data_IF_454181375388
#
_entry.id   IF_454181375388
#
_cell.length_a   1.000
_cell.length_b   1.000
_cell.length_c   1.000
_cell.angle_alpha   90.00
_cell.angle_beta   90.00
_cell.angle_gamma   90.00
#
_symmetry.space_group_name_H-M   'P 1'
#
loop_
_entity.id
_entity.type
_entity.pdbx_description
1 polymer ?
#
# COMPACT_ATOMS: atom_id res chain seq x y z
N UNK A 1 3.30 -34.91 11.88
CA UNK A 1 3.22 -33.98 12.34
C UNK A 1 2.53 -33.25 11.18
N UNK A 2 1.19 -32.86 11.67
CA UNK A 2 0.46 -31.68 10.95
C UNK A 2 0.76 -30.57 11.20
N UNK A 3 1.46 -29.38 10.34
CA UNK A 3 1.50 -28.10 10.20
C UNK A 3 -0.26 -27.67 10.52
N UNK A 4 -0.17 -27.32 11.77
CA UNK A 4 -1.59 -25.77 11.86
C UNK A 4 -1.29 -24.71 10.88
N UNK A 5 -1.73 -24.81 9.69
CA UNK A 5 -2.15 -23.66 9.10
C UNK A 5 -2.42 -22.39 9.53
N UNK A 6 -3.09 -22.63 10.80
CA UNK A 6 -3.51 -21.27 11.17
C UNK A 6 -2.58 -20.25 12.10
N UNK A 7 -1.65 -21.00 12.97
CA UNK A 7 -0.90 -20.30 13.22
C UNK A 7 0.12 -19.69 12.32
N UNK A 8 -0.40 -18.08 12.53
CA UNK A 8 0.89 -16.91 11.62
C UNK A 8 2.25 -17.47 12.45
N UNK A 9 3.08 -18.33 11.57
CA UNK A 9 4.73 -18.61 11.70
C UNK A 9 5.37 -17.09 11.97
N UNK A 10 4.79 -16.06 11.18
CA UNK A 10 5.88 -15.44 10.87
C UNK A 10 5.94 -13.88 12.03
N UNK A 11 7.08 -14.24 12.53
CA UNK A 11 7.23 -13.40 13.95
C UNK A 11 7.12 -12.01 13.34
N UNK A 12 6.16 -11.44 14.33
CA UNK A 12 5.99 -9.55 14.27
C UNK A 12 7.39 -9.29 14.53
N UNK A 13 7.85 -8.02 13.81
CA UNK A 13 8.61 -7.50 15.02
C UNK A 13 8.69 -7.31 16.35
N UNK A 14 9.73 -7.47 16.85
CA UNK A 14 9.30 -7.00 18.68
C UNK A 14 8.79 -5.21 18.49
N UNK A 15 7.93 -4.86 19.20
CA UNK A 15 7.36 -3.78 18.63
C UNK A 15 6.45 -3.01 17.93
N UNK A 16 6.74 -3.96 16.87
CA UNK A 16 5.48 -3.72 15.19
C UNK A 16 4.48 -3.14 15.92
N UNK A 17 3.88 -2.31 14.93
CA UNK A 17 2.11 -2.13 14.93
C UNK A 17 1.25 -2.83 13.87
N UNK A 18 0.45 -3.49 14.62
CA UNK A 18 -0.32 -4.43 13.67
C UNK A 18 -1.95 -3.54 13.14
N UNK A 19 -1.68 -2.92 12.14
CA UNK A 19 -3.06 -2.13 11.65
C UNK A 19 -4.03 -3.50 11.08
N UNK A 20 -5.05 -3.28 11.46
CA UNK A 20 -6.22 -4.37 10.86
C UNK A 20 -7.03 -3.32 10.23
N UNK A 21 -7.82 -4.17 9.15
CA UNK A 21 -8.79 -3.16 8.22
C UNK A 21 -10.13 -4.20 8.73
N UNK A 22 -11.31 -3.16 8.51
CA UNK A 22 -12.32 -4.07 8.76
C UNK A 22 -13.09 -4.58 7.85
N UNK A 23 -12.38 -4.91 6.58
CA UNK A 23 -12.88 -5.79 5.91
C UNK A 23 -11.37 -5.75 4.55
N UNK A 24 -11.77 -6.68 3.52
CA UNK A 24 -10.45 -6.82 2.56
C UNK A 24 -10.88 -5.75 1.48
N UNK A 25 -11.43 -5.28 1.49
CA UNK A 25 -11.69 -4.06 0.09
C UNK A 25 -11.17 -2.74 0.60
N UNK A 26 -10.55 -2.32 0.09
CA UNK A 26 -9.81 -0.71 0.73
C UNK A 26 -10.84 0.30 0.32
N UNK A 27 -12.29 -0.16 -0.17
CA UNK A 27 -13.17 0.58 -0.51
C UNK A 27 -14.33 0.96 0.97
N UNK A 28 -14.14 2.10 1.57
CA UNK A 28 -15.04 2.38 2.93
C UNK A 28 -14.62 1.43 4.06
N UNK A 29 -13.20 1.39 3.91
CA UNK A 29 -12.86 0.58 5.29
C UNK A 29 -12.54 1.17 6.51
N UNK A 30 -12.33 0.59 7.58
CA UNK A 30 -11.59 1.54 9.09
C UNK A 30 -10.52 0.64 9.48
N UNK A 31 -9.78 0.97 9.62
CA UNK A 31 -8.39 0.56 10.16
C UNK A 31 -8.12 0.53 11.58
N UNK A 32 -8.24 -0.45 12.44
CA UNK A 32 -7.80 -0.41 14.13
C UNK A 32 -6.41 -0.83 14.25
N UNK A 33 -6.07 -0.05 14.77
CA UNK A 33 -4.53 -0.87 15.85
C UNK A 33 -4.87 -1.77 16.65
N UNK A 34 -3.94 -3.07 16.22
CA UNK A 34 -4.32 -4.55 17.12
C UNK A 34 -4.74 -4.41 18.44
N UNK A 35 -3.06 -4.25 18.55
CA UNK A 35 -3.12 -3.41 20.44
C UNK A 35 -3.97 -2.58 21.19
N UNK A 36 -4.37 -1.62 20.52
CA UNK A 36 -4.86 -0.65 21.47
C UNK A 36 -6.52 -0.83 21.25
N UNK A 37 -7.02 -1.42 20.19
CA UNK A 37 -8.30 -1.59 19.63
C UNK A 37 -8.62 -0.06 19.23
N UNK A 38 -7.48 0.78 18.91
CA UNK A 38 -8.17 2.29 18.74
C UNK A 38 -8.55 2.09 16.94
N UNK A 39 -9.42 3.33 16.71
CA UNK A 39 -9.52 3.71 15.47
C UNK A 39 -8.39 4.47 14.77
N UNK A 40 -7.46 4.17 13.83
CA UNK A 40 -6.54 5.29 13.65
C UNK A 40 -6.45 5.65 12.31
N UNK A 41 -7.20 5.18 11.03
CA UNK A 41 -7.80 5.69 9.60
C UNK A 41 -8.69 4.86 9.55
N UNK A 42 -9.27 6.19 8.44
CA UNK A 42 -9.96 5.95 7.57
C UNK A 42 -10.29 5.61 6.35
N UNK A 43 -10.49 4.54 5.29
CA UNK A 43 -11.05 5.07 4.16
C UNK A 43 -11.94 5.30 3.54
N UNK A 44 -12.56 6.39 2.65
CA UNK A 44 -13.65 6.48 2.32
C UNK A 44 -13.61 6.52 0.87
N UNK A 45 -14.30 5.92 0.44
CA UNK A 45 -14.81 6.00 -1.45
C UNK A 45 -16.06 7.14 -2.05
N UNK A 46 -15.32 8.01 -2.92
CA UNK A 46 -16.47 9.00 -3.30
C UNK A 46 -16.28 8.58 -4.81
N UNK A 47 -18.11 8.00 -4.81
CA UNK A 47 -18.15 8.31 -6.35
C UNK A 47 -19.40 9.48 -7.38
N UNK A 48 -19.05 9.51 -8.41
CA UNK A 48 -19.75 10.36 -9.05
C UNK A 48 -19.09 11.88 -10.21
N UNK A 49 -20.34 12.19 -10.41
CA UNK A 49 -19.95 13.15 -11.50
C UNK A 49 -19.35 13.72 -10.89
N UNK A 50 -18.60 15.00 -10.14
CA UNK A 50 -18.00 15.20 -9.65
C UNK A 50 -16.74 15.07 -9.27
N UNK A 51 -16.36 13.58 -9.63
CA UNK A 51 -15.03 13.12 -9.55
C UNK A 51 -14.42 12.87 -10.87
N UNK A 52 -15.52 12.40 -12.15
CA UNK A 52 -15.02 11.56 -12.98
C UNK A 52 -14.32 10.43 -13.07
N UNK A 53 -14.81 9.55 -11.97
CA UNK A 53 -14.27 7.82 -11.68
C UNK A 53 -14.25 7.93 -9.96
N UNK A 54 -13.42 7.26 -9.42
CA UNK A 54 -13.70 7.29 -8.33
C UNK A 54 -12.70 7.95 -7.39
N UNK A 55 -12.68 8.61 -6.10
CA UNK A 55 -11.99 9.17 -5.25
C UNK A 55 -12.02 8.33 -3.68
N UNK A 56 -10.49 7.82 -3.54
CA UNK A 56 -9.79 7.22 -1.91
C UNK A 56 -9.53 7.79 -1.19
N UNK A 57 -9.71 8.60 0.00
CA UNK A 57 -9.55 9.34 0.64
C UNK A 57 -9.21 8.68 1.58
N UNK A 58 -7.90 9.05 2.77
CA UNK A 58 -6.78 8.47 3.55
C UNK A 58 -7.10 9.04 4.64
N UNK A 59 -7.85 9.01 5.70
CA UNK A 59 -7.69 9.77 6.76
C UNK A 59 -7.36 9.30 7.77
N UNK A 60 -6.06 10.10 9.08
CA UNK A 60 -5.89 9.76 10.31
C UNK A 60 -6.86 10.10 11.13
N UNK A 61 -6.78 8.98 11.91
CA UNK A 61 -8.00 9.35 13.12
C UNK A 61 -6.95 9.69 14.26
N UNK A 62 -7.46 10.54 15.34
CA UNK A 62 -7.00 11.38 16.36
C UNK A 62 -7.53 11.73 17.37
N UNK A 63 -7.73 11.38 18.25
CA UNK A 63 -8.40 12.27 19.34
C UNK A 63 -10.19 12.18 18.72
N UNK A 64 -10.84 11.60 18.09
CA UNK A 64 -11.96 11.95 16.98
C UNK A 64 -12.27 12.72 16.40
N UNK A 65 -10.92 13.25 16.14
CA UNK A 65 -10.51 13.84 14.40
C UNK A 65 -10.14 13.44 13.58
N UNK A 66 -10.67 13.83 12.32
CA UNK A 66 -10.03 13.02 11.03
C UNK A 66 -9.22 14.03 10.07
N UNK A 67 -8.09 14.13 10.03
CA UNK A 67 -7.35 14.59 8.82
C UNK A 67 -6.94 13.93 7.97
N UNK A 68 -7.29 14.60 6.81
CA UNK A 68 -6.92 13.97 5.18
C UNK A 68 -5.45 13.58 4.97
N UNK A 69 -4.67 12.58 4.89
CA UNK A 69 -3.45 12.41 4.50
C UNK A 69 -3.16 11.98 3.23
N UNK A 70 -3.99 11.45 2.61
CA UNK A 70 -3.96 11.08 1.25
C UNK A 70 -5.08 10.99 0.29
N UNK A 71 -5.36 11.53 -0.80
CA UNK A 71 -6.20 11.21 -1.62
C UNK A 71 -5.68 10.16 -2.63
N UNK A 72 -6.39 9.14 -3.45
CA UNK A 72 -6.54 8.86 -4.83
C UNK A 72 -7.28 8.79 -5.59
N UNK A 73 -7.24 9.49 -6.59
CA UNK A 73 -8.34 9.62 -8.14
C UNK A 73 -7.88 8.75 -9.14
N UNK A 74 -8.66 7.64 -9.29
CA UNK A 74 -8.90 6.76 -10.15
C UNK A 74 -9.37 7.85 -11.63
N UNK A 75 -8.85 7.88 -12.35
CA UNK A 75 -9.24 9.04 -13.88
C UNK A 75 -10.10 8.10 -14.34
N UNK A 76 -11.43 9.15 -15.07
CA UNK A 76 -11.65 8.04 -16.16
C UNK A 76 -11.30 8.33 -17.38
N UNK A 77 -11.75 7.52 -18.53
CA UNK A 77 -11.00 7.64 -19.41
C UNK A 77 -9.69 7.69 -19.99
N UNK A 78 -8.63 7.33 -20.55
CA UNK A 78 -7.45 7.71 -20.79
C UNK A 78 -6.46 9.03 -19.64
N UNK A 79 -7.06 9.45 -19.01
CA UNK A 79 -6.45 10.34 -18.02
C UNK A 79 -5.89 9.10 -16.67
N UNK A 80 -4.28 8.80 -16.50
CA UNK A 80 -4.50 8.13 -15.56
C UNK A 80 -4.42 8.91 -14.06
N UNK A 81 -4.37 7.89 -13.33
CA UNK A 81 -4.44 7.57 -11.90
C UNK A 81 -3.71 8.94 -11.21
N UNK A 82 -4.59 9.66 -10.44
CA UNK A 82 -3.59 10.77 -9.54
C UNK A 82 -3.27 10.42 -7.81
N UNK A 83 -2.35 10.95 -7.29
CA UNK A 83 -2.50 11.11 -5.75
C UNK A 83 -2.04 12.20 -5.45
N UNK A 84 -2.31 12.39 -4.21
CA UNK A 84 -2.17 13.79 -3.47
C UNK A 84 -1.89 13.36 -1.70
N UNK A 85 -1.28 13.91 -1.51
CA UNK A 85 -0.80 14.04 0.05
C UNK A 85 -1.31 15.66 0.77
N UNK A 86 -1.64 15.70 2.35
CA UNK A 86 -1.92 16.62 2.44
C UNK A 86 -0.98 18.25 2.76
N UNK A 87 -1.52 18.83 1.96
CA UNK A 87 -1.03 20.39 1.57
C UNK A 87 0.03 20.33 0.14
N UNK A 88 0.26 18.93 -0.06
CA UNK A 88 0.82 18.44 -1.93
C UNK A 88 -0.07 19.08 -3.00
N UNK A 89 0.04 19.09 -4.13
CA UNK A 89 0.37 18.66 -5.36
C UNK A 89 -0.17 17.66 -5.55
N UNK A 90 -1.27 17.01 -6.64
CA UNK A 90 -1.33 16.25 -6.81
C UNK A 90 -0.51 15.90 -8.19
N UNK A 91 0.10 14.45 -7.64
CA UNK A 91 0.94 13.85 -9.26
C UNK A 91 0.34 12.43 -9.69
N UNK A 92 1.00 12.07 -10.76
CA UNK A 92 0.36 11.03 -11.52
C UNK A 92 1.16 9.53 -10.51
N UNK A 93 0.02 8.83 -10.07
CA UNK A 93 0.50 7.67 -9.12
C UNK A 93 1.55 6.86 -10.01
N UNK A 94 1.34 6.39 -11.52
CA UNK A 94 2.47 6.51 -12.10
C UNK A 94 3.89 6.64 -12.11
N UNK A 95 3.70 7.53 -12.20
CA UNK A 95 5.09 8.86 -11.87
C UNK A 95 5.94 8.55 -10.81
N UNK A 96 4.48 9.11 -9.40
CA UNK A 96 5.07 8.53 -8.00
C UNK A 96 5.47 6.98 -7.99
N UNK A 97 4.85 5.92 -8.46
CA UNK A 97 5.56 4.87 -8.31
C UNK A 97 6.21 4.10 -9.22
N UNK A 98 6.96 5.08 -10.61
CA UNK A 98 7.39 4.77 -11.60
C UNK A 98 8.84 3.86 -11.14
N UNK A 99 9.55 3.92 -10.35
CA UNK A 99 10.85 3.25 -10.63
C UNK A 99 10.37 2.32 -9.56
N UNK A 100 9.40 1.66 -8.71
CA UNK A 100 8.82 0.89 -7.98
C UNK A 100 9.21 1.38 -6.67
N UNK A 101 9.80 2.62 -6.70
CA UNK A 101 10.67 3.63 -5.39
C UNK A 101 9.50 4.44 -5.22
N UNK A 102 8.78 4.98 -4.45
CA UNK A 102 8.27 6.50 -3.76
C UNK A 102 9.00 7.15 -2.81
N UNK A 103 8.86 8.36 -2.92
CA UNK A 103 10.04 8.76 -1.62
C UNK A 103 8.45 9.69 -0.72
N UNK A 104 9.15 10.06 0.12
CA UNK A 104 8.61 10.96 1.18
C UNK A 104 8.31 12.45 0.97
N UNK A 105 7.03 12.99 0.08
CA UNK A 105 6.44 14.24 -0.42
C UNK A 105 7.08 15.66 1.22
N UNK A 106 7.05 15.29 2.14
CA UNK A 106 7.11 16.23 3.56
C UNK A 106 8.31 15.74 3.59
N UNK A 107 9.54 15.56 2.67
CA UNK A 107 11.12 15.97 2.71
C UNK A 107 11.37 16.83 2.81
N UNK A 108 10.83 18.23 3.32
CA UNK A 108 11.49 19.03 3.29
C UNK A 108 12.45 19.55 3.63
N UNK A 109 13.84 18.92 3.35
CA UNK A 109 14.85 19.66 3.38
C UNK A 109 15.94 18.67 2.31
N UNK A 110 16.72 19.42 1.54
CA UNK A 110 17.82 18.24 0.78
C UNK A 110 18.99 17.38 1.52
N UNK A 111 18.19 16.85 2.51
CA UNK A 111 19.13 15.67 2.56
C UNK A 111 19.30 14.72 1.85
N UNK A 112 20.50 14.05 1.34
CA UNK A 112 21.08 13.70 0.21
C UNK A 112 20.32 12.06 -0.23
N UNK A 113 19.46 11.94 0.65
CA UNK A 113 18.96 10.55 1.23
C UNK A 113 17.66 10.36 0.82
N UNK A 114 17.19 10.22 -0.47
CA UNK A 114 15.94 10.08 -0.87
C UNK A 114 15.07 8.15 -0.87
N UNK A 115 15.18 7.65 0.32
CA UNK A 115 15.45 6.66 0.35
C UNK A 115 14.14 6.35 -0.17
N UNK A 116 14.72 5.35 -0.73
CA UNK A 116 13.59 4.44 -2.16
C UNK A 116 13.01 3.17 -1.59
N UNK A 117 11.56 3.10 -1.81
CA UNK A 117 10.55 1.94 -1.06
C UNK A 117 10.36 1.05 -2.45
N UNK A 118 10.14 -0.49 -2.17
CA UNK A 118 9.69 -1.08 -3.01
C UNK A 118 8.69 -2.03 -1.90
N UNK A 119 7.39 -2.54 -2.85
CA UNK A 119 6.46 -3.34 -2.54
C UNK A 119 6.87 -4.86 -3.73
N UNK A 120 7.31 -5.48 -2.50
CA UNK A 120 7.57 -7.08 -3.58
C UNK A 120 6.58 -7.86 -3.02
N UNK A 121 6.26 -8.93 -3.64
CA UNK A 121 5.12 -9.95 -3.36
C UNK A 121 6.05 -11.73 -2.53
N UNK A 122 6.11 -11.80 -2.07
CA UNK A 122 6.27 -12.82 -1.06
C UNK A 122 6.28 -13.91 -2.03
N UNK A 123 7.65 -14.54 -2.60
CA UNK A 123 7.52 -15.75 -3.26
C UNK A 123 6.60 -17.12 -2.61
N UNK A 124 6.67 -16.99 -1.14
CA UNK A 124 6.20 -18.36 -0.82
C UNK A 124 4.56 -17.81 -1.05
N UNK A 125 4.19 -17.34 -0.75
CA UNK A 125 2.73 -17.36 -0.17
C UNK A 125 2.10 -16.50 -1.47
N UNK A 126 2.86 -15.70 -2.62
CA UNK A 126 2.13 -15.15 -4.12
C UNK A 126 1.63 -13.90 -3.45
N UNK A 127 0.89 -13.90 -2.09
CA UNK A 127 -0.97 -13.53 -1.45
C UNK A 127 0.11 -12.00 -0.55
N UNK A 128 0.76 -12.27 0.03
CA UNK A 128 1.64 -11.22 0.79
C UNK A 128 2.32 -10.26 0.14
N UNK A 129 2.59 -9.33 0.16
CA UNK A 129 2.86 -8.18 -0.19
C UNK A 129 3.95 -7.34 0.87
N UNK A 130 5.15 -7.25 0.95
CA UNK A 130 6.30 -6.88 1.39
C UNK A 130 6.77 -5.52 1.16
N UNK A 131 6.95 -4.33 1.97
CA UNK A 131 7.64 -2.67 1.41
C UNK A 131 9.16 -3.60 1.86
N UNK A 132 10.12 -2.73 1.20
CA UNK A 132 11.53 -2.64 1.56
C UNK A 132 12.53 -1.51 1.27
N UNK A 133 12.88 -1.00 2.12
CA UNK A 133 14.10 -0.46 1.53
C UNK A 133 14.94 -0.16 0.66
N UNK A 134 15.17 0.41 -0.46
CA UNK A 134 16.07 -0.20 -1.73
C UNK A 134 17.31 -0.83 -1.34
N UNK A 135 18.07 -0.48 -0.42
CA UNK A 135 19.32 -0.40 0.08
C UNK A 135 19.53 -1.24 1.65
N UNK A 136 18.15 -2.13 1.61
CA UNK A 136 17.86 -2.74 2.97
C UNK A 136 17.56 -4.35 2.81
N UNK A 137 18.23 -5.10 3.23
CA UNK A 137 17.34 -6.67 2.99
C UNK A 137 16.95 -6.49 3.96
N UNK A 138 15.98 -6.15 4.77
CA UNK A 138 14.58 -6.52 5.47
C UNK A 138 13.55 -5.72 5.16
N UNK A 139 12.32 -6.31 5.31
CA UNK A 139 11.07 -6.01 5.04
C UNK A 139 10.73 -4.79 6.09
N UNK A 140 10.34 -3.27 5.66
CA UNK A 140 9.84 -2.71 6.44
C UNK A 140 8.32 -2.49 7.01
N UNK A 141 7.38 -3.10 6.21
CA UNK A 141 5.94 -3.11 6.35
C UNK A 141 5.76 -4.69 5.39
N UNK A 142 4.56 -5.12 5.98
CA UNK A 142 4.56 -6.62 5.48
C UNK A 142 2.62 -6.45 5.50
N UNK A 143 1.91 -6.39 4.13
CA UNK A 143 0.88 -6.70 3.82
C UNK A 143 0.22 -8.08 3.96
N UNK A 144 -1.15 -8.36 4.79
CA UNK A 144 -1.04 -9.77 4.84
C UNK A 144 -2.95 -9.81 4.10
N UNK A 145 -3.58 -10.22 2.61
CA UNK A 145 -4.72 -9.73 2.38
C UNK A 145 -5.89 -10.54 3.27
N UNK A 146 -6.72 -10.80 3.38
CA UNK A 146 -7.64 -11.38 3.75
C UNK A 146 -7.41 -13.25 3.54
N UNK A 147 -7.62 -13.56 4.21
CA UNK A 147 -7.78 -15.50 3.73
C UNK A 147 -8.64 -16.05 4.55
N UNK A 148 -9.70 -16.43 3.36
CA UNK A 148 -11.23 -17.15 3.90
C UNK A 148 -10.54 -18.66 4.39
N UNK A 149 -10.26 -18.36 5.48
CA UNK A 149 -10.21 -20.30 6.19
C UNK A 149 -11.86 -20.69 7.03
N UNK A 150 -11.19 -21.35 7.38
CA UNK A 150 -12.81 -21.46 8.86
C UNK A 150 -12.90 -20.68 9.86
N UNK A 151 -12.29 -19.31 10.03
CA UNK A 151 -12.01 -18.58 10.22
C UNK A 151 -11.66 -17.38 9.47
N UNK A 152 -12.28 -16.26 9.34
CA UNK A 152 -12.00 -14.85 8.57
C UNK A 152 -10.79 -14.15 9.16
N UNK A 153 -9.98 -14.32 8.72
CA UNK A 153 -8.62 -13.31 8.85
C UNK A 153 -9.28 -12.09 8.32
N UNK A 154 -9.40 -11.25 9.13
CA UNK A 154 -9.10 -9.86 8.69
C UNK A 154 -7.57 -9.22 7.89
N UNK A 155 -7.81 -8.60 7.14
CA UNK A 155 -6.76 -7.93 6.08
C UNK A 155 -5.34 -6.62 7.42
N UNK A 156 -4.29 -7.41 7.07
CA UNK A 156 -3.38 -6.93 8.15
C UNK A 156 -2.10 -6.29 7.64
N UNK A 157 -2.04 -4.61 8.40
CA UNK A 157 -0.54 -4.53 7.77
C UNK A 157 -0.01 -4.46 8.82
N UNK A 158 1.53 -4.73 9.02
CA UNK A 158 2.21 -5.39 9.62
C UNK A 158 3.37 -3.73 9.32
N UNK A 159 3.53 -3.11 10.41
CA UNK A 159 4.84 -2.17 10.24
C UNK A 159 5.65 -2.51 11.41
N UNK A 160 7.42 -2.29 10.69
CA UNK A 160 8.40 -2.18 11.62
C UNK A 160 8.25 -0.80 12.45
N UNK A 161 8.70 -1.00 13.77
CA UNK A 161 9.17 0.30 14.27
C UNK A 161 9.63 1.49 13.73
N UNK A 162 11.18 1.26 13.28
CA UNK A 162 11.38 2.43 12.35
C UNK A 162 10.63 2.84 11.48
N UNK A 163 9.53 2.40 10.55
CA UNK A 163 8.91 2.95 9.72
C UNK A 163 7.92 3.58 10.36
N UNK A 164 7.78 3.89 11.91
CA UNK A 164 6.02 4.46 12.14
C UNK A 164 5.90 5.67 11.69
N UNK A 165 7.08 6.47 11.42
CA UNK A 165 7.28 8.09 10.86
C UNK A 165 6.59 8.05 9.49
N UNK A 166 6.80 6.29 8.73
CA UNK A 166 6.27 6.81 7.32
C UNK A 166 4.87 5.77 7.28
N UNK A 167 4.11 5.48 8.24
CA UNK A 167 2.91 4.88 8.05
C UNK A 167 2.01 4.99 7.25
N UNK A 168 1.17 6.89 7.27
CA UNK A 168 0.72 7.35 6.18
C UNK A 168 1.19 6.79 4.40
N UNK A 169 1.98 7.24 4.38
CA UNK A 169 2.93 6.89 3.11
C UNK A 169 2.92 5.43 2.62
N UNK A 170 3.09 4.85 4.02
CA UNK A 170 3.41 3.16 3.56
C UNK A 170 1.78 2.98 3.33
N UNK A 171 0.88 3.28 3.82
CA UNK A 171 -0.57 3.09 4.06
C UNK A 171 -1.18 3.47 2.63
N UNK A 172 -0.45 4.77 2.38
CA UNK A 172 -0.91 5.47 1.07
C UNK A 172 -0.38 4.12 -0.03
N UNK A 173 0.22 4.32 -0.08
CA UNK A 173 1.71 3.71 -1.47
C UNK A 173 1.09 2.09 -1.77
N UNK A 174 0.24 1.66 -0.25
CA UNK A 174 -0.23 0.09 -0.09
C UNK A 174 -1.33 0.13 -1.14
N UNK A 175 -2.24 1.18 -0.86
CA UNK A 175 -3.52 1.67 -1.19
C UNK A 175 -3.06 1.00 -3.21
N UNK A 176 -2.26 1.78 -3.28
CA UNK A 176 -1.90 2.12 -5.66
C UNK A 176 -1.53 0.58 -5.43
N UNK A 177 -0.33 -0.01 -4.38
CA UNK A 177 0.06 -1.61 -4.73
C UNK A 177 -0.85 -2.56 -4.82
N UNK A 178 -2.20 -2.78 -4.31
CA UNK A 178 -2.68 -3.52 -4.01
C UNK A 178 -3.95 -3.58 -5.17
N UNK A 179 -4.62 -2.42 -5.23
CA UNK A 179 -5.36 -1.89 -6.63
C UNK A 179 -4.52 -2.27 -8.17
N UNK A 180 -3.24 -2.03 -8.38
CA UNK A 180 -2.69 -2.52 -9.46
C UNK A 180 -2.46 -3.73 -9.62
N UNK A 181 -1.95 -4.70 -8.41
CA UNK A 181 -1.88 -5.93 -8.26
C UNK A 181 -3.20 -6.92 -8.62
N UNK A 182 -4.39 -6.62 -7.98
CA UNK A 182 -5.86 -7.01 -8.34
C UNK A 182 -6.31 -6.94 -9.76
N UNK A 183 -5.90 -5.48 -10.43
CA UNK A 183 -6.07 -5.32 -11.89
C UNK A 183 -5.23 -5.50 -12.66
N UNK A 184 -4.02 -6.60 -12.45
CA UNK A 184 -3.04 -7.71 -13.33
C UNK A 184 -4.47 -9.15 -13.11
N UNK A 185 -4.48 -9.20 -11.67
CA UNK A 185 -4.90 -10.87 -11.85
C UNK A 185 -6.27 -10.78 -12.30
N UNK A 186 -7.07 -10.17 -12.18
CA UNK A 186 -8.36 -9.89 -13.02
C UNK A 186 -8.02 -10.33 -14.46
N UNK A 187 -6.91 -9.64 -15.28
CA UNK A 187 -6.80 -9.92 -16.52
C UNK A 187 -6.09 -10.87 -16.83
N UNK A 188 -6.34 -11.80 -15.92
CA UNK A 188 -5.81 -13.44 -16.70
C UNK A 188 -4.56 -13.58 -16.97
N UNK A 189 -3.45 -12.40 -16.46
CA UNK A 189 -1.94 -12.28 -16.18
C UNK A 189 -1.25 -13.26 -14.89
N UNK A 190 -1.77 -14.71 -15.06
CA UNK A 190 -1.51 -15.23 -14.08
C UNK A 190 0.41 -15.96 -14.63
N UNK A 191 0.76 -16.28 -13.31
CA UNK A 191 2.05 -16.94 -13.06
C UNK A 191 3.60 -16.22 -13.84
N UNK A 192 4.46 -16.35 -12.62
CA UNK A 192 5.78 -16.15 -13.15
C UNK A 192 6.52 -15.65 -13.76
N UNK A 193 6.70 -14.29 -13.40
CA UNK A 193 7.87 -13.15 -12.57
C UNK A 193 8.27 -13.02 -11.52
N UNK A 194 8.82 -13.02 -10.55
CA UNK A 194 9.39 -11.78 -9.73
C UNK A 194 9.52 -10.82 -10.82
N UNK A 195 9.20 -8.98 -10.50
CA UNK A 195 9.23 -7.82 -11.31
C UNK A 195 10.77 -7.86 -11.95
N UNK A 196 11.04 -7.86 -12.91
CA UNK A 196 11.46 -7.99 -14.10
C UNK A 196 11.04 -6.43 -15.08
N UNK A 197 10.56 -5.60 -14.28
CA UNK A 197 10.00 -4.22 -15.24
C UNK A 197 10.69 -3.54 -15.76
N UNK A 198 10.45 -4.06 -17.61
CA UNK A 198 10.33 -3.02 -18.58
C UNK A 198 12.06 -2.80 -18.87
N UNK A 199 12.97 -3.22 -19.92
CA UNK A 199 13.85 -2.78 -20.56
C UNK A 199 12.91 -2.19 -21.87
N UNK A 200 13.02 -0.82 -22.02
CA UNK A 200 12.65 -0.09 -23.23
C UNK A 200 13.75 -0.09 -24.04
N UNK A 201 13.66 -1.20 -24.61
CA UNK A 201 14.69 -0.95 -25.99
C UNK A 201 14.42 -0.10 -26.75
N UNK A 202 15.41 1.04 -27.01
CA UNK A 202 14.94 2.42 -27.77
C UNK A 202 14.55 1.67 -28.86
N UNK A 203 13.31 3.07 -29.58
CA UNK A 203 13.38 2.91 -31.19
C UNK A 203 14.68 3.00 -31.86
N UNK A 204 15.21 2.46 -32.19
CA UNK A 204 15.91 2.38 -33.42
C UNK A 204 14.90 2.93 -34.78
N UNK A 205 15.12 4.22 -35.08
CA UNK A 205 14.64 4.38 -36.18
C UNK A 205 15.82 5.02 -37.29
N UNK A 206 16.36 4.19 -38.20
CA UNK A 206 16.86 5.06 -39.61
C UNK A 206 16.28 3.79 -40.44
#
# INVERSE_FOLDING_TARGET
MMMDPTKDTRSVFPGARVLEFSKDSFLNANITDRKTEELVYTIRSVTGLAVNGIRVVLSAVDGGRSDEVANFVKGAFFKGDKISFRGGEPMKAKQWMHDNTFYDPDAKEASADRSKYSWLRDPETLKDIALFKNDGDEPIAWFRPSVRSVELWPATLIVHPDAFALQDIILASLLVAVQTTRARDSQGQGLAQAMPFMQLTGGGVM
#
